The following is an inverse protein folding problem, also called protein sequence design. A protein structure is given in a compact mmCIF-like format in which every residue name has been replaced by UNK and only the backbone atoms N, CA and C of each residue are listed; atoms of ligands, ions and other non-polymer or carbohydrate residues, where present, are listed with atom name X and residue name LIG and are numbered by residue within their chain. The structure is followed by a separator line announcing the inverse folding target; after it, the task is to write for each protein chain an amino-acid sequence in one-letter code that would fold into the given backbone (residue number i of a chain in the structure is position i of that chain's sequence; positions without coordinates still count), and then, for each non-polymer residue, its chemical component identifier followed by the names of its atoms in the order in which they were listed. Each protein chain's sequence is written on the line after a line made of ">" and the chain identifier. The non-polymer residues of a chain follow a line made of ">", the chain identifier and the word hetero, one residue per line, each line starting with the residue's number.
data_IF_136921710701
#
_entry.id   IF_136921710701
#
_cell.length_a   1.000
_cell.length_b   1.000
_cell.length_c   1.000
_cell.angle_alpha   90.00
_cell.angle_beta   90.00
_cell.angle_gamma   90.00
#
_symmetry.space_group_name_H-M   'P 1'
#
loop_
_entity.id
_entity.type
_entity.pdbx_description
1 polymer ?
#
# COMPACT_ATOMS: atom_id res chain seq x y z
N UNK A 1 -16.77 6.01 -4.35
CA UNK A 1 -17.22 6.57 -2.58
C UNK A 1 -15.70 6.39 -2.21
N UNK A 2 -14.75 7.22 -1.90
CA UNK A 2 -13.66 7.05 -1.60
C UNK A 2 -13.01 6.44 -0.54
N UNK A 3 -11.64 6.02 -0.40
CA UNK A 3 -11.09 5.23 0.37
C UNK A 3 -11.14 6.41 1.55
N UNK A 4 -11.93 5.98 3.13
CA UNK A 4 -11.52 6.89 4.06
C UNK A 4 -10.75 6.57 4.42
N UNK A 5 -10.19 8.08 5.09
CA UNK A 5 -8.72 8.45 5.46
C UNK A 5 -8.73 8.93 6.47
N UNK A 6 -8.47 8.16 7.98
CA UNK A 6 -8.55 8.98 9.21
C UNK A 6 -6.84 9.00 9.96
N UNK A 7 -7.39 9.98 11.17
CA UNK A 7 -5.78 9.27 11.76
C UNK A 7 -6.42 9.97 13.56
N UNK A 8 -5.27 9.29 14.64
CA UNK A 8 -5.29 9.46 15.69
C UNK A 8 -4.33 10.39 16.33
N UNK A 9 -3.34 10.28 15.67
CA UNK A 9 -1.88 10.32 15.29
C UNK A 9 -1.29 11.66 15.28
N UNK A 10 -2.11 12.17 13.97
CA UNK A 10 -1.76 13.42 12.94
C UNK A 10 -3.20 14.09 12.86
N UNK A 11 -3.12 15.32 12.07
CA UNK A 11 -4.02 16.16 11.71
C UNK A 11 -4.64 15.30 10.44
N UNK A 12 -5.95 15.47 10.27
CA UNK A 12 -6.59 15.13 8.67
C UNK A 12 -5.64 15.44 7.84
N UNK A 13 -5.50 16.43 7.33
CA UNK A 13 -4.25 16.96 6.51
C UNK A 13 -3.09 16.36 6.53
N UNK A 14 -2.81 16.05 7.20
CA UNK A 14 -1.08 14.94 7.71
C UNK A 14 -1.55 13.95 6.64
N UNK A 15 -2.62 13.21 7.35
CA UNK A 15 -3.04 11.90 7.42
C UNK A 15 -3.23 11.43 6.00
N UNK A 16 -4.15 12.65 5.10
CA UNK A 16 -4.14 11.98 3.77
C UNK A 16 -3.06 12.57 2.52
N UNK A 17 -2.15 13.72 3.25
CA UNK A 17 -1.15 13.92 2.22
C UNK A 17 0.37 12.79 2.58
N UNK A 18 -0.10 11.51 4.27
CA UNK A 18 0.66 11.09 3.69
C UNK A 18 0.20 9.90 2.98
N UNK A 19 -0.87 9.43 3.17
CA UNK A 19 -2.23 8.46 1.99
C UNK A 19 -1.83 8.66 0.65
N UNK A 20 -1.89 9.94 0.30
CA UNK A 20 -1.75 10.64 -0.79
C UNK A 20 -0.14 10.20 -1.50
N UNK A 21 0.73 10.67 -0.85
CA UNK A 21 2.09 10.57 -1.46
C UNK A 21 2.90 8.85 -1.64
N UNK A 22 1.87 8.23 -0.61
CA UNK A 22 2.66 6.90 -0.64
C UNK A 22 1.65 6.67 -2.01
N UNK A 23 0.19 6.22 -2.15
CA UNK A 23 -0.41 5.93 -3.43
C UNK A 23 0.07 6.71 -4.65
N UNK A 24 0.46 7.93 -4.79
CA UNK A 24 0.88 8.45 -6.11
C UNK A 24 2.59 7.66 -6.30
N UNK A 25 2.84 7.16 -5.54
CA UNK A 25 4.37 6.54 -6.64
C UNK A 25 3.90 4.67 -6.40
N UNK A 26 2.58 4.02 -5.97
CA UNK A 26 2.47 3.17 -6.18
C UNK A 26 1.29 3.16 -7.82
N UNK A 27 1.19 4.10 -7.60
CA UNK A 27 0.06 4.16 -8.72
C UNK A 27 1.04 4.50 -9.89
N UNK A 28 1.99 4.27 -9.97
CA UNK A 28 3.20 4.07 -10.93
C UNK A 28 3.67 2.37 -11.51
N UNK A 29 3.05 1.92 -10.66
CA UNK A 29 2.63 0.88 -11.23
C UNK A 29 1.23 0.08 -11.65
N UNK A 30 1.10 -0.51 -13.08
CA UNK A 30 -0.19 -0.23 -13.94
C UNK A 30 -0.88 -1.26 -13.40
N UNK A 31 -0.54 -2.46 -12.20
CA UNK A 31 -1.44 -3.08 -11.47
C UNK A 31 -1.86 -2.39 -10.39
N UNK A 32 -0.92 -1.57 -9.20
CA UNK A 32 -1.27 -1.27 -8.40
C UNK A 32 -1.98 -0.03 -8.43
N UNK A 33 -2.17 0.78 -9.77
CA UNK A 33 -3.05 1.55 -10.39
C UNK A 33 -4.55 1.07 -10.43
N UNK A 34 -4.34 0.40 -11.24
CA UNK A 34 -5.85 -0.56 -11.20
C UNK A 34 -6.17 -1.05 -9.99
N UNK A 35 -6.08 -1.60 -9.34
CA UNK A 35 -6.59 -1.90 -7.91
C UNK A 35 -6.56 -0.78 -7.08
N UNK A 36 -5.75 0.44 -7.18
CA UNK A 36 -6.47 1.51 -6.22
C UNK A 36 -7.71 1.65 -6.72
N UNK A 37 -7.53 1.96 -7.85
CA UNK A 37 -8.65 2.68 -8.86
C UNK A 37 -10.54 1.66 -8.72
N UNK A 38 -10.13 0.30 -8.69
CA UNK A 38 -11.10 -0.60 -8.40
C UNK A 38 -11.55 -0.78 -7.00
N UNK A 39 -10.74 -0.56 -5.92
CA UNK A 39 -11.37 0.18 -4.57
C UNK A 39 -12.18 0.89 -4.39
N UNK A 40 -11.74 2.27 -5.09
CA UNK A 40 -12.67 3.87 -4.95
C UNK A 40 -13.72 3.70 -5.49
N UNK A 41 -13.75 3.02 -6.93
CA UNK A 41 -14.83 2.98 -7.86
C UNK A 41 -16.17 1.87 -7.13
N UNK A 42 -16.01 0.61 -6.49
CA UNK A 42 -16.51 -0.21 -6.11
C UNK A 42 -17.60 -0.19 -5.03
N UNK A 43 -16.93 1.14 -4.54
CA UNK A 43 -17.82 1.84 -3.52
C UNK A 43 -17.85 0.70 -1.72
N UNK A 44 -16.11 -0.31 -1.43
CA UNK A 44 -16.34 -0.78 -0.96
C UNK A 44 -15.76 -0.16 0.44
N UNK A 45 -16.11 -0.63 1.56
CA UNK A 45 -16.04 0.09 2.84
C UNK A 45 -14.75 0.03 2.85
N UNK A 46 -13.52 0.69 2.35
CA UNK A 46 -11.79 0.82 2.90
C UNK A 46 -11.54 2.15 3.48
N UNK A 47 -11.57 1.64 5.02
CA UNK A 47 -10.77 2.91 5.88
C UNK A 47 -9.52 2.56 6.43
N UNK A 48 -8.43 3.62 6.02
CA UNK A 48 -7.05 3.93 6.35
C UNK A 48 -6.93 4.91 7.65
N UNK A 49 -6.35 3.76 8.58
CA UNK A 49 -6.08 4.84 10.10
C UNK A 49 -5.04 5.20 9.74
N UNK A 50 -3.59 6.17 8.98
CA UNK A 50 -2.97 6.28 9.26
C UNK A 50 -1.88 6.82 10.54
N UNK A 51 -1.63 6.34 10.95
CA UNK A 51 -0.53 6.26 12.53
C UNK A 51 0.82 6.31 12.77
N UNK A 52 1.17 6.94 13.80
CA UNK A 52 2.38 7.35 14.08
C UNK A 52 2.52 6.87 15.29
N UNK A 53 2.05 5.68 16.22
CA UNK A 53 1.52 5.47 17.32
C UNK A 53 3.32 4.30 17.02
N UNK A 54 4.37 4.10 18.05
CA UNK A 54 4.97 3.49 17.26
C UNK A 54 4.65 2.31 18.21
N UNK A 55 3.92 1.90 18.81
CA UNK A 55 3.02 0.48 19.30
C UNK A 55 2.41 -0.29 18.37
N UNK A 56 2.40 0.71 17.15
CA UNK A 56 1.28 -0.04 16.17
C UNK A 56 2.08 -0.34 14.31
N UNK A 57 3.41 0.16 15.01
CA UNK A 57 4.45 -0.30 13.93
C UNK A 57 4.47 -1.20 13.60
N UNK A 58 4.74 -2.02 12.44
CA UNK A 58 4.86 -3.38 12.00
C UNK A 58 3.52 -4.42 12.29
N UNK A 59 2.83 -4.14 12.52
CA UNK A 59 1.38 -4.63 12.76
C UNK A 59 0.62 -4.98 11.56
N UNK A 60 0.60 -6.39 11.02
CA UNK A 60 -0.65 -6.30 9.93
C UNK A 60 -1.94 -6.24 10.54
N UNK A 61 -2.55 -4.54 10.33
CA UNK A 61 -3.88 -4.43 10.73
C UNK A 61 -4.52 -4.22 9.66
N UNK A 62 -4.79 -5.45 8.56
CA UNK A 62 -5.91 -5.02 7.53
C UNK A 62 -6.82 -6.34 7.81
N UNK A 63 -8.72 -6.05 8.03
CA UNK A 63 -9.25 -7.07 8.11
C UNK A 63 -11.13 -5.87 7.19
N UNK A 64 -11.22 -7.14 6.13
CA UNK A 64 -12.32 -6.54 5.55
C UNK A 64 -12.24 -5.14 5.41
N UNK A 65 -11.42 -4.84 4.80
CA UNK A 65 -11.20 -2.95 4.70
C UNK A 65 -11.28 -2.14 5.31
N UNK A 66 -11.10 -2.57 6.81
CA UNK A 66 -10.17 -1.68 8.00
C UNK A 66 -8.67 -2.49 7.88
N UNK A 67 -8.34 -1.09 7.80
CA UNK A 67 -6.61 -0.53 7.65
C UNK A 67 -6.28 -0.20 8.53
N UNK A 68 -5.05 -0.49 9.45
CA UNK A 68 -4.14 0.45 10.16
C UNK A 68 -2.42 0.81 9.55
N UNK A 69 -2.26 1.78 8.86
CA UNK A 69 -0.89 1.56 8.17
C UNK A 69 -0.25 2.83 8.58
N UNK A 70 0.83 2.45 9.56
CA UNK A 70 1.68 2.94 10.63
C UNK A 70 3.43 3.41 9.60
N UNK A 71 3.24 4.92 10.01
CA UNK A 71 4.32 5.54 9.15
C UNK A 71 5.64 5.27 9.60
N UNK A 72 5.66 4.80 11.28
CA UNK A 72 6.97 3.72 11.52
C UNK A 72 7.51 2.77 11.60
N UNK A 73 6.35 1.67 10.47
CA UNK A 73 6.89 0.76 9.64
C UNK A 73 8.01 1.02 9.27
N UNK A 74 8.99 -0.09 9.76
CA UNK A 74 10.37 -0.26 9.32
C UNK A 74 10.83 -2.13 8.46
N UNK A 75 9.47 -2.62 8.64
CA UNK A 75 9.76 -4.04 8.15
C UNK A 75 8.75 -4.35 7.21
N UNK A 76 8.99 -5.19 6.44
CA UNK A 76 8.32 -5.65 5.38
C UNK A 76 7.47 -6.57 5.85
N UNK A 77 6.47 -6.55 5.64
CA UNK A 77 5.26 -7.47 6.00
C UNK A 77 4.95 -8.61 4.76
N UNK A 78 4.65 -10.05 5.44
CA UNK A 78 4.28 -10.72 4.64
C UNK A 78 5.40 -11.72 4.39
N UNK A 79 5.45 -12.71 3.58
CA UNK A 79 6.49 -13.52 3.09
C UNK A 79 7.43 -12.92 2.21
N UNK A 80 8.85 -13.14 2.18
CA UNK A 80 9.92 -13.19 1.53
C UNK A 80 10.14 -13.51 -0.04
N UNK A 81 9.24 -12.73 -0.71
CA UNK A 81 9.27 -12.54 -2.51
C UNK A 81 10.16 -11.96 -2.87
N UNK A 82 10.82 -12.57 -4.19
CA UNK A 82 11.74 -12.58 -4.76
C UNK A 82 11.99 -10.61 -5.22
N UNK A 83 11.56 -10.10 -6.10
CA UNK A 83 10.68 -9.29 -6.45
C UNK A 83 10.94 -7.68 -5.33
N UNK A 84 9.95 -8.31 -4.81
CA UNK A 84 9.76 -7.27 -3.01
C UNK A 84 11.25 -7.31 -3.18
N UNK A 85 12.12 -8.46 -2.25
CA UNK A 85 13.26 -7.97 -1.95
C UNK A 85 14.21 -7.53 -2.25
N UNK A 86 14.02 -7.69 -4.03
CA UNK A 86 15.20 -6.76 -5.00
C UNK A 86 15.02 -5.41 -4.86
N UNK A 87 13.51 -4.82 -4.69
CA UNK A 87 13.35 -3.95 -4.83
C UNK A 87 13.69 -2.84 -3.30
N UNK A 88 13.58 -3.51 -2.88
CA UNK A 88 13.95 -3.27 -1.30
C UNK A 88 15.16 -3.29 -0.88
N UNK A 89 15.81 -4.18 -1.70
CA UNK A 89 17.41 -4.13 -1.50
C UNK A 89 18.07 -2.42 -2.28
N UNK A 90 17.48 -2.16 -3.41
CA UNK A 90 17.88 -1.16 -4.15
C UNK A 90 17.65 0.53 -3.30
N UNK A 91 16.95 0.43 -2.31
CA UNK A 91 16.53 1.67 -1.30
C UNK A 91 18.13 2.18 -0.65
N UNK A 92 18.57 3.23 -0.92
CA UNK A 92 19.16 4.21 -0.04
C UNK A 92 19.02 4.07 1.44
N UNK A 93 20.03 3.66 2.18
CA UNK A 93 19.57 3.51 3.43
C UNK A 93 18.83 5.46 4.34
N UNK A 94 19.05 6.15 3.65
CA UNK A 94 18.76 7.52 3.54
C UNK A 94 16.78 6.91 3.48
N UNK A 95 16.30 6.67 2.39
CA UNK A 95 14.93 6.62 2.07
C UNK A 95 14.61 5.35 2.61
N UNK A 96 15.33 4.48 3.11
CA UNK A 96 14.74 3.11 3.67
C UNK A 96 13.76 3.42 4.65
N UNK A 97 13.31 4.24 5.62
CA UNK A 97 12.04 3.96 6.51
C UNK A 97 10.88 4.30 5.80
N UNK A 98 11.18 5.35 4.77
CA UNK A 98 9.66 6.11 3.83
C UNK A 98 9.56 5.38 2.79
N UNK A 99 10.12 4.02 2.46
CA UNK A 99 10.00 3.62 1.10
C UNK A 99 9.55 1.60 1.78
N UNK A 100 9.91 1.65 2.85
CA UNK A 100 9.36 0.07 4.08
C UNK A 100 8.15 0.50 4.21
N UNK A 101 7.84 1.99 4.92
CA UNK A 101 6.42 2.18 5.48
C UNK A 101 5.71 2.05 4.39
N UNK A 102 5.90 2.93 3.37
CA UNK A 102 5.27 2.70 1.75
C UNK A 102 4.95 1.45 1.30
N UNK A 103 6.18 0.39 1.49
CA UNK A 103 5.73 -1.10 0.73
C UNK A 103 4.58 -1.70 1.91
N UNK A 104 5.04 -1.11 3.26
CA UNK A 104 3.87 -1.40 4.20
C UNK A 104 2.41 -1.52 3.99
N UNK A 105 2.09 -0.18 3.09
CA UNK A 105 0.85 0.51 2.87
C UNK A 105 0.82 -0.82 1.62
N UNK A 106 1.28 -0.85 0.89
CA UNK A 106 0.99 -1.87 -0.18
C UNK A 106 0.75 -3.19 -0.02
N UNK A 107 1.41 -3.63 1.25
CA UNK A 107 0.79 -4.87 1.52
C UNK A 107 -0.78 -4.97 2.34
N UNK A 108 -0.65 -4.28 2.99
CA UNK A 108 -2.06 -3.75 3.59
C UNK A 108 -3.24 -3.80 2.57
N UNK A 109 -3.10 -3.35 1.74
CA UNK A 109 -4.01 -2.75 0.62
C UNK A 109 -3.85 -4.11 -0.77
N UNK A 110 -3.05 -5.17 -0.49
CA UNK A 110 -3.30 -6.61 -1.16
C UNK A 110 -3.92 -7.09 -0.82
N UNK A 111 -3.31 -7.40 0.71
CA UNK A 111 -4.80 -8.19 1.60
C UNK A 111 -5.76 -7.80 1.56
N UNK A 112 -5.97 -6.30 2.45
CA UNK A 112 -7.11 -6.17 1.29
C UNK A 112 -8.41 -6.36 0.18
N UNK A 113 -7.49 -6.32 -0.70
CA UNK A 113 -8.06 -6.77 -2.02
C UNK A 113 -8.27 -8.72 -2.15
N UNK A 114 -6.90 -9.17 -1.53
CA UNK A 114 -7.75 -10.70 -1.25
C UNK A 114 -8.98 -10.75 -0.55
N UNK A 115 -9.16 -10.39 0.52
CA UNK A 115 -9.94 -10.18 1.33
C UNK A 115 -11.60 -9.75 0.91
N UNK A 116 -11.29 -8.90 0.23
CA UNK A 116 -12.57 -8.39 -0.33
C UNK A 116 -12.95 -8.69 -1.61
N UNK A 117 -12.36 -9.86 -2.71
CA UNK A 117 -12.15 -10.27 -3.68
C UNK A 117 -14.07 -10.72 -4.12
N UNK A 118 -14.68 -11.23 -3.11
CA UNK A 118 -15.93 -11.48 -3.15
C UNK A 118 -16.86 -10.42 -3.68
N UNK A 119 -16.49 -9.12 -3.25
CA UNK A 119 -16.89 -8.00 -3.61
C UNK A 119 -16.40 -6.91 -4.35
N UNK A 120 -15.56 -7.57 -4.61
CA UNK A 120 -14.26 -6.97 -5.99
C UNK A 120 -14.94 -7.45 -7.37
N UNK A 121 -15.17 -6.63 -8.62
CA UNK A 121 -15.61 -7.17 -9.75
C UNK A 121 -14.14 -6.94 -10.68
N UNK A 122 -13.20 -7.88 -10.54
CA UNK A 122 -12.07 -7.33 -11.21
C UNK A 122 -12.70 -7.99 -12.71
N UNK A 123 -14.25 -8.40 -13.02
CA UNK A 123 -14.23 -9.28 -14.46
C UNK A 123 -13.71 -8.65 -15.62
N UNK A 124 -13.52 -7.59 -15.30
CA UNK A 124 -12.35 -6.43 -16.90
C UNK A 124 -11.11 -6.57 -17.45
N UNK A 125 -10.45 -7.17 -16.30
CA UNK A 125 -9.21 -6.92 -15.78
C UNK A 125 -8.89 -7.06 -17.50
N UNK A 126 -7.93 -6.60 -17.85
CA UNK A 126 -7.18 -6.53 -19.18
C UNK A 126 -6.67 -7.90 -19.42
N UNK A 127 -6.16 -8.42 -20.65
CA UNK A 127 -5.37 -9.40 -20.53
C UNK A 127 -4.16 -9.69 -20.51
N UNK A 128 -3.49 -8.16 -19.62
CA UNK A 128 -2.64 -8.38 -19.15
C UNK A 128 -2.25 -8.88 -18.00
N UNK A 129 -3.33 -8.98 -16.74
CA UNK A 129 -3.28 -9.53 -15.70
C UNK A 129 -4.66 -10.74 -15.55
N UNK A 130 -4.55 -11.92 -16.70
CA UNK A 130 -5.70 -12.90 -16.50
C UNK A 130 -6.20 -13.27 -14.92
N UNK A 131 -4.71 -13.36 -14.48
CA UNK A 131 -5.11 -14.18 -12.42
C UNK A 131 -5.91 -13.17 -11.73
N UNK A 132 -6.49 -12.22 -12.26
CA UNK A 132 -7.07 -11.47 -11.44
C UNK A 132 -8.38 -12.01 -11.60
N UNK A 133 -9.07 -12.62 -12.30
CA UNK A 133 -10.01 -12.93 -12.82
C UNK A 133 -10.61 -14.25 -12.08
N UNK A 134 -9.49 -14.95 -11.32
CA UNK A 134 -8.92 -16.45 -10.81
C UNK A 134 -10.35 -16.16 -9.56
N UNK A 135 -10.95 -17.14 -8.91
CA UNK A 135 -11.80 -17.45 -7.68
C UNK A 135 -10.72 -17.05 -6.68
N UNK A 136 -9.70 -16.98 -6.72
CA UNK A 136 -9.04 -16.81 -5.04
C UNK A 136 -7.64 -15.35 -5.67
N UNK A 137 -7.66 -14.47 -5.48
CA UNK A 137 -6.73 -13.30 -5.09
C UNK A 137 -5.66 -13.46 -4.35
N UNK A 138 -4.80 -13.60 -4.83
CA UNK A 138 -3.14 -13.68 -4.15
C UNK A 138 -2.69 -11.91 -3.40
N UNK A 139 -2.55 -11.75 -2.35
CA UNK A 139 -1.89 -10.50 -1.85
C UNK A 139 -0.54 -10.49 -2.25
N UNK A 140 0.25 -11.91 -1.94
CA UNK A 140 1.48 -12.47 -2.57
C UNK A 140 1.87 -12.13 -4.11
N UNK A 141 0.85 -12.23 -4.65
CA UNK A 141 1.21 -12.42 -6.15
C UNK A 141 1.43 -11.23 -6.92
N UNK A 142 -0.28 -10.09 -6.43
CA UNK A 142 -0.11 -8.84 -6.30
C UNK A 142 1.37 -7.90 -6.23
N UNK A 143 1.62 -8.27 -4.71
CA UNK A 143 3.07 -7.56 -4.21
C UNK A 143 3.75 -7.72 -5.13
N UNK A 144 4.68 -8.95 -5.68
CA UNK A 144 5.57 -9.54 -6.68
C UNK A 144 5.43 -8.98 -8.10
N UNK A 145 4.39 -8.63 -8.48
CA UNK A 145 4.09 -8.21 -9.90
C UNK A 145 3.92 -6.32 -9.41
N UNK A 146 3.85 -5.91 -9.09
CA UNK A 146 3.85 -4.63 -8.23
C UNK A 146 5.55 -3.71 -7.68
N UNK A 147 6.15 -5.17 -7.04
CA UNK A 147 7.27 -5.04 -6.92
C UNK A 147 8.55 -4.87 -8.10
N UNK A 148 7.97 -5.57 -9.25
CA UNK A 148 8.51 -5.32 -10.69
C UNK A 148 8.17 -4.16 -11.42
N UNK A 149 7.29 -4.31 -11.17
CA UNK A 149 6.81 -2.59 -12.35
C UNK A 149 7.33 -1.65 -11.69
N UNK A 150 7.70 -2.01 -10.31
CA UNK A 150 8.25 -0.54 -9.91
C UNK A 150 9.80 -0.62 -9.86
N UNK A 151 10.07 -1.74 -10.05
CA UNK A 151 11.71 -1.97 -9.76
C UNK A 151 12.79 -1.05 -11.14
N UNK A 152 11.92 -1.22 -12.00
CA UNK A 152 12.74 -0.32 -13.40
C UNK A 152 12.46 1.47 -13.19
N UNK A 153 11.63 1.75 -12.41
CA UNK A 153 11.32 3.15 -11.77
C UNK A 153 11.85 3.95 -10.87
N UNK A 154 12.12 5.11 -10.97
CA UNK A 154 12.99 5.95 -10.16
C UNK A 154 12.26 6.07 -9.03
N UNK A 155 13.06 5.86 -7.58
CA UNK A 155 12.23 5.95 -6.17
C UNK A 155 11.41 7.48 -6.09
N UNK A 156 10.79 7.73 -5.47
CA UNK A 156 10.47 8.82 -4.91
C UNK A 156 11.36 9.67 -4.54
N UNK A 157 12.16 11.04 -4.60
CA UNK A 157 12.56 11.33 -4.30
C UNK A 157 12.80 12.50 -2.97
N UNK A 158 11.28 12.54 -2.66
CA UNK A 158 10.95 12.96 -1.17
C UNK A 158 10.73 12.02 -0.27
N UNK A 159 11.53 12.35 1.29
CA UNK A 159 11.66 11.60 2.30
C UNK A 159 10.36 12.16 3.03
N UNK A 160 9.01 12.16 2.80
CA UNK A 160 7.80 12.54 3.21
C UNK A 160 7.24 12.35 4.52
N UNK A 161 7.59 11.64 5.26
CA UNK A 161 7.75 11.20 6.63
C UNK A 161 8.63 11.54 7.61
N UNK A 162 9.83 12.23 7.28
CA UNK A 162 9.97 13.34 8.22
C UNK A 162 9.91 14.70 9.04
N UNK A 163 9.25 14.74 7.58
CA UNK A 163 8.46 15.73 7.78
C UNK A 163 6.69 16.01 8.67
N UNK A 164 6.42 14.96 8.83
CA UNK A 164 5.15 14.67 9.07
C UNK A 164 5.49 13.94 10.92
N UNK A 165 6.53 13.52 11.19
CA UNK A 165 7.30 12.91 12.28
C UNK A 165 7.78 14.08 13.26
N UNK A 166 8.08 14.79 12.89
CA UNK A 166 9.10 16.27 13.35
C UNK A 166 8.20 17.17 14.03
N UNK A 167 6.91 17.12 13.48
CA UNK A 167 6.36 18.25 14.08
C UNK A 167 5.35 18.03 14.64
N UNK A 168 5.30 16.83 15.43
CA UNK A 168 4.79 16.49 16.87
C UNK A 168 5.21 16.86 17.99
#
# INVERSE_FOLDING_TARGET
>A
MTIGISSKTLSDYDAHLAYNTATAFLRKSDLANYLIDQLEQQHVKLNVEVSTDPALANQDVSNNGAIVWNLLSNAAQGPNLADVTALLSRIPAQQKPYITSLWSLMHLLAVACQQLNSQLNFRDADATWPWLDEKVLSANDIENVVARELSDLPLPDEQNWDRLLKRN
#
